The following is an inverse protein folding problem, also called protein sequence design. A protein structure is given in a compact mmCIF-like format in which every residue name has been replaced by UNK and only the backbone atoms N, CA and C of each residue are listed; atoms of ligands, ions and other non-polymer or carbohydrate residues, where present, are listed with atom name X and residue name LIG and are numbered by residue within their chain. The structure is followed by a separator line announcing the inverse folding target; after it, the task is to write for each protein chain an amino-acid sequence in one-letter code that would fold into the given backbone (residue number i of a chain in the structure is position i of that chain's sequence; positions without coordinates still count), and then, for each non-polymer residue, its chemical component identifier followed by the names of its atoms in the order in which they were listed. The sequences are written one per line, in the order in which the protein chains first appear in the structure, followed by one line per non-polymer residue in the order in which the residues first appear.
data_IF_793794885216
#
_entry.id   IF_793794885216
#
_cell.length_a   1.000
_cell.length_b   1.000
_cell.length_c   1.000
_cell.angle_alpha   90.00
_cell.angle_beta   90.00
_cell.angle_gamma   90.00
#
_symmetry.space_group_name_H-M   'P 1'
#
loop_
_entity.id
_entity.type
_entity.pdbx_description
1 polymer ?
#
# COMPACT_ATOMS: atom_id res chain seq x y z
N UNK A 1 0.01 -11.18 -19.36
CA UNK A 1 0.24 -10.73 -18.65
C UNK A 1 -0.46 -9.74 -18.05
N UNK A 2 -1.62 -9.76 -16.36
CA UNK A 2 -1.97 -8.89 -16.11
C UNK A 2 -1.49 -7.64 -15.56
N UNK A 3 -1.82 -6.53 -16.14
CA UNK A 3 -1.63 -5.21 -15.49
C UNK A 3 -2.54 -4.44 -15.35
N UNK A 4 -2.10 -3.28 -13.78
CA UNK A 4 -2.57 -2.29 -13.54
C UNK A 4 -2.20 -1.39 -13.93
N UNK A 5 -3.36 -0.23 -14.16
CA UNK A 5 -2.79 1.50 -14.93
C UNK A 5 -3.60 1.95 -14.33
N UNK A 6 -3.07 3.29 -13.42
CA UNK A 6 -2.92 4.06 -12.72
C UNK A 6 -3.58 5.64 -14.00
N UNK A 7 -4.52 5.88 -12.97
CA UNK A 7 -5.51 6.94 -13.74
C UNK A 7 -5.45 8.08 -12.62
N UNK A 8 -4.36 8.96 -12.39
CA UNK A 8 -4.97 10.43 -11.22
C UNK A 8 -5.42 11.69 -12.40
N UNK A 9 -7.12 12.13 -12.24
CA UNK A 9 -7.26 13.31 -12.52
C UNK A 9 -6.95 13.13 -14.05
N UNK A 10 -7.24 12.44 -14.83
CA UNK A 10 -6.96 11.97 -16.08
C UNK A 10 -8.39 12.17 -17.38
N UNK A 11 -8.42 13.09 -17.72
CA UNK A 11 -9.50 12.54 -18.61
C UNK A 11 -10.12 11.43 -19.80
N UNK A 12 -8.79 10.94 -19.86
CA UNK A 12 -8.49 9.58 -20.90
C UNK A 12 -8.79 8.60 -19.87
N UNK A 13 -9.18 8.47 -18.31
CA UNK A 13 -9.74 7.03 -17.34
C UNK A 13 -10.88 6.84 -17.97
N UNK A 14 -11.20 5.25 -17.79
CA UNK A 14 -12.32 5.16 -17.99
C UNK A 14 -13.56 5.02 -16.75
N UNK A 15 -14.34 5.12 -17.09
CA UNK A 15 -15.47 5.21 -15.99
C UNK A 15 -15.55 4.03 -14.89
N UNK A 16 -15.15 4.23 -13.86
CA UNK A 16 -14.74 3.42 -12.38
C UNK A 16 -16.41 2.15 -12.60
N UNK A 17 -16.02 1.24 -12.52
CA UNK A 17 -17.27 0.38 -12.06
C UNK A 17 -17.13 -0.38 -11.03
N UNK A 18 -16.36 -0.29 -10.31
CA UNK A 18 -15.88 -1.08 -8.92
C UNK A 18 -15.29 -0.33 -7.94
N UNK A 19 -15.95 -0.31 -6.61
CA UNK A 19 -15.20 0.18 -5.11
C UNK A 19 -15.32 -0.96 -4.52
N UNK A 20 -13.56 -1.25 -4.15
CA UNK A 20 -13.01 -2.77 -3.12
C UNK A 20 -12.20 -1.96 -2.25
N UNK A 21 -12.59 -1.71 -1.16
CA UNK A 21 -12.09 -1.42 0.39
C UNK A 21 -10.17 -1.95 0.17
N UNK A 22 -9.48 -1.82 0.57
CA UNK A 22 -7.46 -2.36 0.22
C UNK A 22 -7.15 -1.38 1.72
N UNK A 23 -5.84 -1.89 1.75
CA UNK A 23 -5.28 -1.33 3.19
C UNK A 23 -3.73 -1.31 2.77
N UNK A 24 -2.96 -0.38 3.04
CA UNK A 24 -1.31 -0.40 3.21
C UNK A 24 -1.46 -0.48 4.15
N UNK A 25 0.23 -0.60 4.49
CA UNK A 25 0.72 -0.73 6.29
C UNK A 25 2.20 -0.51 6.07
N UNK A 26 2.41 0.61 6.89
CA UNK A 26 4.06 1.02 7.17
C UNK A 26 4.18 0.13 8.56
N UNK A 27 4.67 -0.71 7.78
CA UNK A 27 5.26 -1.82 9.13
C UNK A 27 7.17 -0.82 9.53
N UNK A 28 7.18 -0.58 10.89
CA UNK A 28 8.39 -0.52 11.36
C UNK A 28 8.90 -1.60 11.94
N UNK A 29 10.62 -1.73 11.95
CA UNK A 29 11.68 -2.36 12.81
C UNK A 29 11.64 -1.86 14.30
N UNK A 30 12.65 -2.48 15.15
CA UNK A 30 13.16 -1.26 16.40
C UNK A 30 14.24 -0.31 16.15
N UNK A 31 15.00 -0.26 15.07
CA UNK A 31 15.34 0.36 14.11
C UNK A 31 14.85 1.73 13.33
N UNK A 32 13.42 1.48 13.46
CA UNK A 32 12.82 2.86 12.75
C UNK A 32 12.67 2.56 11.35
N UNK A 33 13.23 1.65 10.56
CA UNK A 33 13.21 1.08 9.51
C UNK A 33 11.82 0.83 9.11
N UNK A 34 11.63 1.25 7.90
CA UNK A 34 9.91 1.04 6.77
C UNK A 34 10.42 -0.42 6.04
N UNK A 35 9.20 -1.00 6.26
CA UNK A 35 9.26 -2.20 5.19
C UNK A 35 8.60 -1.76 3.90
N UNK A 36 9.53 -2.20 2.51
CA UNK A 36 9.36 -1.71 1.32
C UNK A 36 9.41 -3.01 0.88
N UNK A 37 8.28 -3.02 -0.35
CA UNK A 37 8.62 -4.13 -2.16
C UNK A 37 8.82 -3.72 -2.88
N UNK A 38 9.30 -3.69 -3.75
CA UNK A 38 9.37 -3.68 -5.31
C UNK A 38 8.70 -4.50 -5.95
N UNK A 39 7.29 -3.78 -6.25
CA UNK A 39 6.29 -4.94 -6.85
C UNK A 39 6.58 -5.18 -7.95
N UNK A 40 6.45 -6.45 -8.43
CA UNK A 40 6.98 -7.63 -9.47
C UNK A 40 6.22 -6.63 -11.12
N UNK A 41 4.98 -6.16 -10.80
CA UNK A 41 3.98 -5.64 -12.01
C UNK A 41 4.28 -4.35 -12.27
N UNK A 42 5.30 -3.17 -11.95
CA UNK A 42 5.72 -2.47 -12.43
C UNK A 42 7.07 -2.14 -11.84
N UNK A 43 7.83 -2.65 -10.82
CA UNK A 43 8.82 -2.42 -10.72
C UNK A 43 9.00 -0.90 -9.54
N UNK A 44 8.02 -0.79 -9.28
CA UNK A 44 7.40 0.69 -8.46
C UNK A 44 7.69 0.33 -7.12
N UNK A 45 8.21 0.81 -6.11
CA UNK A 45 8.34 0.77 -4.34
C UNK A 45 7.33 1.18 -3.62
N UNK A 46 6.81 0.21 -3.06
CA UNK A 46 5.46 0.69 -1.73
C UNK A 46 5.83 -0.40 -0.63
N UNK A 47 4.84 0.08 -0.06
CA UNK A 47 4.41 -0.69 1.46
C UNK A 47 3.50 -1.49 1.02
N UNK A 48 3.46 -2.79 2.01
CA UNK A 48 2.70 -3.53 1.51
C UNK A 48 1.25 -3.03 1.91
N UNK A 49 0.51 -4.36 1.00
CA UNK A 49 -1.08 -3.97 1.03
C UNK A 49 -1.72 -5.25 0.12
N UNK A 50 -3.22 -4.95 -0.01
CA UNK A 50 -4.08 -5.36 -0.82
C UNK A 50 -5.08 -5.47 -0.16
N UNK A 51 -6.25 -6.06 -1.10
CA UNK A 51 -7.79 -6.23 -0.98
C UNK A 51 -8.42 -6.83 0.08
N UNK A 52 -9.39 -6.18 0.87
CA UNK A 52 -9.51 -6.56 2.19
C UNK A 52 -10.39 -7.82 1.50
N UNK A 53 -10.40 -9.28 2.09
CA UNK A 53 -11.43 -10.50 1.91
C UNK A 53 -12.72 -10.50 2.73
N UNK A 54 -13.83 -10.81 2.04
CA UNK A 54 -14.71 -11.33 2.52
C UNK A 54 -14.77 -11.93 4.27
N UNK A 55 -15.14 -11.68 5.10
CA UNK A 55 -14.64 -12.16 6.07
C UNK A 55 -13.73 -11.54 7.41
N UNK A 56 -12.87 -10.88 6.47
CA UNK A 56 -11.46 -10.12 7.29
C UNK A 56 -12.05 -8.56 7.45
N UNK A 57 -11.31 -8.27 8.95
CA UNK A 57 -11.32 -6.66 9.09
C UNK A 57 -10.25 -6.10 8.29
N UNK A 58 -9.94 -4.88 8.42
CA UNK A 58 -9.05 -3.80 7.58
C UNK A 58 -7.46 -4.62 8.48
N UNK A 59 -7.88 -4.70 10.24
CA UNK A 59 -6.39 -5.05 10.64
C UNK A 59 -5.69 -6.63 9.96
N UNK A 60 -6.96 -7.20 10.30
CA UNK A 60 -6.69 -8.78 9.65
C UNK A 60 -5.98 -9.07 8.13
N UNK A 61 -6.57 -7.65 7.53
CA UNK A 61 -6.08 -8.47 6.19
C UNK A 61 -4.88 -7.37 5.93
N UNK A 62 -4.08 -6.22 6.61
CA UNK A 62 -3.18 -5.77 6.63
C UNK A 62 -2.01 -6.61 7.43
N UNK A 63 -2.40 -7.73 8.06
CA UNK A 63 -1.28 -8.49 8.75
C UNK A 63 -1.14 -9.60 7.80
N UNK A 64 -1.85 -9.87 7.15
CA UNK A 64 -1.90 -11.43 6.45
C UNK A 64 -1.26 -10.68 5.13
N UNK A 65 -1.72 -9.49 4.35
CA UNK A 65 -0.84 -9.26 3.11
C UNK A 65 0.45 -8.87 3.11
N UNK A 66 0.85 -8.35 4.65
CA UNK A 66 2.08 -7.89 4.97
C UNK A 66 2.94 -9.50 5.02
N UNK A 67 2.04 -10.64 5.45
CA UNK A 67 3.13 -11.77 5.76
C UNK A 67 3.37 -12.60 4.16
N UNK A 68 1.84 -12.40 3.41
CA UNK A 68 2.01 -12.86 2.04
C UNK A 68 3.08 -12.33 0.98
N UNK A 69 3.41 -10.93 1.53
CA UNK A 69 3.94 -10.51 -0.10
C UNK A 69 5.65 -10.08 0.79
N UNK A 70 5.83 -10.10 2.26
CA UNK A 70 7.26 -9.62 2.74
C UNK A 70 7.65 -10.96 3.34
N UNK A 71 6.95 -11.86 4.24
CA UNK A 71 7.29 -12.86 4.99
C UNK A 71 8.00 -12.01 6.54
N UNK A 72 7.13 -10.78 6.79
CA UNK A 72 7.07 -10.24 8.06
C UNK A 72 5.42 -10.50 9.06
N UNK A 73 6.13 -10.57 9.76
CA UNK A 73 4.61 -10.50 10.82
C UNK A 73 4.88 -9.42 11.68
N UNK A 74 3.24 -8.75 11.65
CA UNK A 74 3.06 -7.13 12.67
C UNK A 74 1.77 -7.19 13.44
N UNK A 75 2.07 -6.28 13.87
CA UNK A 75 0.90 -5.83 15.18
C UNK A 75 0.90 -4.62 14.20
N UNK A 76 -0.69 -4.08 14.26
CA UNK A 76 -1.60 -2.69 13.72
C UNK A 76 -1.08 -1.69 15.20
N UNK A 77 -0.96 -0.91 14.97
CA UNK A 77 -1.00 0.44 15.87
C UNK A 77 -1.22 1.46 15.38
N UNK A 78 -1.70 2.11 14.29
CA UNK A 78 -2.18 3.14 14.16
C UNK A 78 -3.10 3.18 12.88
N UNK A 79 -3.59 4.66 12.39
CA UNK A 79 -4.03 4.79 11.31
C UNK A 79 -3.34 5.82 10.66
N UNK A 80 -2.60 5.86 9.80
CA UNK A 80 -2.42 7.88 8.78
C UNK A 80 -3.49 8.33 8.21
N UNK A 81 -4.06 7.33 7.51
CA UNK A 81 -5.48 7.85 6.72
C UNK A 81 -5.99 7.44 6.23
N UNK A 82 -7.76 7.68 5.17
CA UNK A 82 -8.42 7.33 4.40
C UNK A 82 -8.11 7.83 2.80
N UNK A 83 -8.19 7.05 2.15
CA UNK A 83 -7.97 7.57 0.48
C UNK A 83 -8.83 6.97 -0.43
N UNK A 84 -9.78 7.59 -0.67
CA UNK A 84 -10.81 7.46 -1.73
C UNK A 84 -11.34 8.56 -2.67
N UNK A 85 -10.09 8.91 -2.84
CA UNK A 85 -10.71 10.50 -4.16
C UNK A 85 -11.12 9.80 -5.48
N UNK A 86 -12.03 10.17 -6.10
CA UNK A 86 -12.65 9.67 -7.26
C UNK A 86 -12.24 9.71 -8.50
N UNK A 87 -10.72 10.77 -8.00
CA UNK A 87 -10.15 11.14 -9.34
C UNK A 87 -9.16 9.93 -9.82
N UNK A 88 -8.49 9.18 -8.84
CA UNK A 88 -7.75 8.03 -8.60
C UNK A 88 -8.67 6.62 -9.13
N UNK A 89 -8.23 6.27 -10.30
CA UNK A 89 -8.99 5.09 -10.72
C UNK A 89 -8.11 4.00 -11.50
N UNK A 90 -8.10 3.09 -11.15
CA UNK A 90 -7.21 1.76 -11.42
C UNK A 90 -7.79 0.80 -12.88
N UNK A 91 -7.27 0.63 -13.45
CA UNK A 91 -7.51 -0.32 -14.50
C UNK A 91 -6.66 -1.74 -14.61
N UNK A 92 -7.71 -2.51 -14.48
CA UNK A 92 -7.31 -4.27 -14.13
C UNK A 92 -7.57 -4.52 -15.87
N UNK A 93 -6.53 -4.67 -16.77
CA UNK A 93 -6.35 -5.53 -17.83
C UNK A 93 -6.71 -7.02 -17.81
N UNK A 94 -6.81 -7.36 -16.94
CA UNK A 94 -6.60 -9.14 -17.29
C UNK A 94 -8.51 -9.29 -16.93
N UNK A 95 -9.04 -8.61 -16.61
CA UNK A 95 -10.82 -8.48 -16.86
C UNK A 95 -11.45 -7.18 -17.31
N UNK A 96 -10.61 -6.22 -17.04
CA UNK A 96 -11.68 -5.07 -17.39
C UNK A 96 -12.16 -4.62 -16.24
N UNK A 97 -11.68 -4.62 -15.58
CA UNK A 97 -12.42 -4.00 -13.67
C UNK A 97 -11.44 -2.89 -14.09
N UNK A 98 -12.77 -1.54 -13.29
CA UNK A 98 -11.89 -0.47 -13.37
C UNK A 98 -12.15 0.11 -11.97
N UNK A 99 -11.68 0.09 -10.90
CA UNK A 99 -12.02 -0.03 -9.65
C UNK A 99 -11.38 1.60 -9.43
N UNK A 100 -12.02 2.66 -8.85
CA UNK A 100 -12.04 3.72 -7.84
C UNK A 100 -11.47 3.55 -6.53
N UNK A 101 -10.45 3.50 -6.52
CA UNK A 101 -9.30 3.81 -5.24
C UNK A 101 -10.05 3.77 -3.85
N UNK A 102 -9.98 2.54 -3.08
CA UNK A 102 -10.13 3.15 -1.81
C UNK A 102 -9.01 2.61 -0.79
N UNK A 103 -8.22 2.82 -0.14
CA UNK A 103 -7.19 2.65 0.66
C UNK A 103 -7.42 3.01 1.89
N UNK A 104 -7.04 2.31 3.10
CA UNK A 104 -6.84 2.47 4.49
C UNK A 104 -4.98 2.58 4.28
N UNK A 105 -4.43 3.37 4.75
CA UNK A 105 -3.13 3.09 5.17
C UNK A 105 -2.84 3.05 6.89
N UNK A 106 -2.35 2.12 7.20
CA UNK A 106 -2.29 1.85 8.79
C UNK A 106 -0.43 1.80 9.07
N UNK A 107 -0.32 1.54 10.00
CA UNK A 107 1.01 2.09 10.71
C UNK A 107 0.62 -0.07 11.83
N UNK A 108 2.19 -0.27 11.83
CA UNK A 108 2.15 -1.80 12.15
C UNK A 108 3.71 -1.45 13.11
N UNK A 109 3.92 -2.50 13.84
CA UNK A 109 5.30 -2.95 14.67
C UNK A 109 5.64 -4.16 14.13
N UNK A 110 6.64 -4.35 13.49
CA UNK A 110 7.31 -5.81 13.14
C UNK A 110 7.31 -6.74 14.52
N UNK A 111 6.81 -8.02 14.63
CA UNK A 111 7.16 -8.48 15.22
C UNK A 111 7.59 -9.92 15.27
N UNK A 112 8.34 -10.76 14.17
CA UNK A 112 8.90 -11.29 13.83
C UNK A 112 8.99 -11.85 12.27
N UNK A 113 9.46 -12.62 11.75
CA UNK A 113 9.83 -13.19 10.12
C UNK A 113 11.28 -12.34 9.81
N UNK A 114 11.52 -12.61 8.71
CA UNK A 114 12.63 -12.24 7.51
C UNK A 114 12.08 -11.43 6.32
N UNK A 115 12.56 -10.69 5.75
CA UNK A 115 12.37 -10.17 4.60
C UNK A 115 12.38 -11.48 3.22
N UNK A 116 11.22 -11.51 2.91
CA UNK A 116 10.91 -12.38 1.78
C UNK A 116 10.65 -12.23 0.87
N UNK A 117 11.67 -11.93 -0.25
CA UNK A 117 10.24 -11.72 -1.74
C UNK A 117 9.31 -12.85 -2.02
N UNK A 118 8.51 -12.45 -3.09
CA UNK A 118 6.85 -13.22 -3.28
C UNK A 118 7.08 -12.73 -4.49
N UNK A 119 5.89 -13.84 -5.48
CA UNK A 119 5.30 -13.94 -6.66
C UNK A 119 5.23 -12.31 -7.10
N UNK A 120 4.39 -11.19 -6.24
CA UNK A 120 4.12 -10.16 -6.40
C UNK A 120 5.10 -8.77 -5.82
N UNK A 121 5.97 -9.86 -5.07
CA UNK A 121 7.58 -8.67 -4.81
C UNK A 121 8.56 -9.52 -4.95
N UNK A 122 9.41 -8.83 -6.01
CA UNK A 122 10.38 -9.03 -6.48
C UNK A 122 11.76 -8.70 -5.57
N UNK A 123 11.46 -7.85 -5.20
CA UNK A 123 12.32 -7.18 -3.51
C UNK A 123 11.65 -6.86 -2.51
N UNK A 124 12.34 -7.12 -1.06
CA UNK A 124 11.83 -6.43 0.00
C UNK A 124 12.97 -6.56 0.64
N UNK A 125 12.82 -5.17 1.49
CA UNK A 125 13.69 -4.59 2.82
C UNK A 125 13.01 -3.20 3.61
N UNK A 126 14.23 -3.47 4.32
CA UNK A 126 14.04 -2.77 5.84
C UNK A 126 14.69 -0.98 5.22
N UNK A 127 14.01 -0.19 4.66
CA UNK A 127 14.72 1.23 4.17
C UNK A 127 14.70 2.11 5.27
N UNK A 128 15.91 2.81 5.75
CA UNK A 128 15.88 4.11 6.57
C UNK A 128 14.70 4.72 6.30
N UNK A 129 14.08 5.94 7.13
CA UNK A 129 13.33 6.76 6.80
C UNK A 129 13.95 7.96 6.36
N UNK A 130 15.05 8.28 5.98
CA UNK A 130 15.53 9.53 5.00
C UNK A 130 15.92 9.04 3.80
N UNK A 131 15.83 7.86 3.53
CA UNK A 131 15.93 7.27 2.31
C UNK A 131 14.57 6.84 1.11
N UNK A 132 13.56 6.56 1.69
CA UNK A 132 12.26 6.91 1.33
C UNK A 132 11.80 7.78 0.21
N UNK A 133 12.56 8.62 -0.05
CA UNK A 133 12.15 9.66 -0.83
C UNK A 133 13.14 9.73 -2.76
N UNK A 134 14.30 8.83 -2.31
CA UNK A 134 14.95 8.26 -3.21
C UNK A 134 14.81 7.05 -4.42
N UNK A 135 13.69 6.31 -3.44
CA UNK A 135 13.02 5.32 -4.21
C UNK A 135 11.51 5.43 -5.24
N UNK A 136 11.83 5.31 -6.30
CA UNK A 136 10.75 5.12 -7.23
C UNK A 136 9.67 4.33 -6.99
N UNK A 137 8.69 5.25 -7.08
CA UNK A 137 7.40 4.97 -6.71
C UNK A 137 5.90 5.54 -7.40
N UNK A 138 5.20 5.19 -7.54
CA UNK A 138 3.65 5.72 -7.85
C UNK A 138 2.91 6.99 -7.16
N UNK A 139 2.73 8.15 -8.01
CA UNK A 139 1.89 9.04 -7.28
C UNK A 139 1.29 9.30 -5.88
N UNK A 140 0.42 7.76 -6.01
CA UNK A 140 -0.45 7.69 -4.81
C UNK A 140 0.09 7.32 -3.23
N UNK A 141 1.22 6.30 -3.63
CA UNK A 141 2.43 6.20 -2.72
C UNK A 141 3.09 6.81 -1.95
N UNK A 142 3.55 7.74 -2.82
CA UNK A 142 4.52 9.02 -2.91
C UNK A 142 3.48 9.95 -1.36
N UNK A 143 2.32 9.83 -2.13
CA UNK A 143 1.67 10.83 -1.17
C UNK A 143 1.34 10.48 0.45
N UNK A 144 1.25 9.16 0.05
CA UNK A 144 0.45 8.49 1.45
C UNK A 144 1.89 8.64 2.50
N UNK A 145 3.34 7.91 1.86
CA UNK A 145 4.29 7.67 2.62
C UNK A 145 4.80 9.57 2.93
N UNK A 146 4.64 10.27 2.59
CA UNK A 146 4.41 11.91 2.61
C UNK A 146 3.56 12.14 3.98
N UNK A 147 2.61 11.87 3.87
CA UNK A 147 1.59 11.98 5.01
C UNK A 147 2.04 11.57 6.41
N UNK A 148 2.56 10.39 6.17
CA UNK A 148 3.14 9.13 7.02
C UNK A 148 4.49 10.33 7.61
N UNK A 149 5.27 10.19 7.13
CA UNK A 149 6.43 11.22 7.74
C UNK A 149 6.04 12.73 8.32
N UNK A 150 5.13 13.21 7.65
CA UNK A 150 4.24 14.60 8.10
C UNK A 150 4.10 14.12 10.47
N UNK A 151 3.87 12.88 10.20
CA UNK A 151 3.66 12.54 11.35
C UNK A 151 2.28 13.84 11.70
N UNK A 152 1.30 13.57 11.45
CA UNK A 152 0.23 13.54 11.77
C UNK A 152 -0.60 12.88 12.81
N UNK A 153 0.06 13.55 14.39
CA UNK A 153 -0.51 13.29 14.85
C UNK A 153 -1.66 13.59 15.44
N UNK A 154 -2.52 12.28 15.69
CA UNK A 154 -4.07 12.96 16.28
C UNK A 154 -5.24 13.39 15.36
N UNK A 155 -4.52 13.65 13.98
CA UNK A 155 -5.88 13.53 13.17
C UNK A 155 -5.23 12.87 11.76
N UNK A 156 -5.89 11.97 11.60
CA UNK A 156 -5.86 11.25 10.34
C UNK A 156 -5.83 11.90 9.15
N UNK A 157 -5.61 11.56 7.80
CA UNK A 157 -5.84 11.95 6.64
C UNK A 157 -7.36 11.58 5.90
N UNK A 158 -8.05 12.38 5.54
CA UNK A 158 -9.61 11.79 5.46
C UNK A 158 -9.59 12.85 3.32
N UNK A 159 -9.55 12.03 2.26
CA UNK A 159 -9.44 11.98 1.21
C UNK A 159 -9.54 11.31 0.49
#
# INVERSE_FOLDING_TARGET
MSRRIDYYDDPAAPKANSLVPSVNVVVVNDAGQVLMIRRSDNDNWAVPGGAIDLGESMAEAAVRETREETGIDCEISGLVGIYSDPKHVLLYTSNGEVRQEFSILLTAVATGGQPTPSSESSDVRWVPREDLASYQMDRSMRLRLGHYLAGRSGSPYLG
#
